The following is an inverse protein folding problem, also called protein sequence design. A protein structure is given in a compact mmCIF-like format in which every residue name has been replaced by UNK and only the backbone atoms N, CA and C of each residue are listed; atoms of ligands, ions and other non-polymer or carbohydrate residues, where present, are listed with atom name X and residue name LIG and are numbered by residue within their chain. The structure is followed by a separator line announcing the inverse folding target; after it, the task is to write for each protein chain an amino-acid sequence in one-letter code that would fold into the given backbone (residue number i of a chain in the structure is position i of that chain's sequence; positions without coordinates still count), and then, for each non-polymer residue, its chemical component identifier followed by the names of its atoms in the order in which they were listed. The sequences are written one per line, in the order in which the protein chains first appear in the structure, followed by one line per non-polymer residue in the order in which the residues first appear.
data_IF_364440049923
#
_entry.id   IF_364440049923
#
_cell.length_a   1.000
_cell.length_b   1.000
_cell.length_c   1.000
_cell.angle_alpha   90.00
_cell.angle_beta   90.00
_cell.angle_gamma   90.00
#
_symmetry.space_group_name_H-M   'P 1'
#
loop_
_entity.id
_entity.type
_entity.pdbx_description
1 polymer ?
#
# COMPACT_ATOMS: atom_id res chain seq x y z
N UNK A 1 -14.45 -8.28 -9.08
CA UNK A 1 -13.74 -7.47 -8.33
C UNK A 1 -13.98 -6.32 -7.42
N UNK A 2 -12.74 -5.94 -6.46
CA UNK A 2 -12.92 -5.16 -5.66
C UNK A 2 -12.69 -3.82 -5.73
N UNK A 3 -11.24 -3.66 -6.23
CA UNK A 3 -11.53 -1.97 -6.87
C UNK A 3 -11.22 -2.51 -8.68
N UNK A 4 -11.73 -1.64 -9.21
CA UNK A 4 -11.70 -1.36 -11.06
C UNK A 4 -11.42 -0.43 -11.38
N UNK A 5 -9.79 0.05 -12.00
CA UNK A 5 -9.56 1.18 -12.88
C UNK A 5 -9.76 1.47 -14.11
N UNK A 6 -10.54 2.62 -14.89
CA UNK A 6 -10.22 2.46 -15.83
C UNK A 6 -10.16 3.86 -16.48
N UNK A 7 -8.90 3.70 -17.63
CA UNK A 7 -8.81 4.99 -17.96
C UNK A 7 -8.31 6.05 -17.42
N UNK A 8 -7.79 5.84 -16.31
CA UNK A 8 -7.10 6.87 -15.35
C UNK A 8 -6.07 7.63 -15.93
N UNK A 9 -5.93 8.30 -15.89
CA UNK A 9 -5.71 9.70 -16.26
C UNK A 9 -5.23 10.86 -14.90
N UNK A 10 -4.09 11.68 -14.56
CA UNK A 10 -3.70 12.30 -13.18
C UNK A 10 -2.57 13.47 -13.84
N UNK A 11 -2.52 14.63 -13.80
CA UNK A 11 -1.66 15.99 -14.35
C UNK A 11 -1.41 16.01 -12.96
N UNK A 12 -0.26 16.63 -12.68
CA UNK A 12 0.62 16.88 -11.41
C UNK A 12 1.11 18.05 -11.86
N UNK A 13 1.16 19.38 -11.24
CA UNK A 13 2.35 20.28 -12.11
C UNK A 13 2.64 20.84 -13.48
N UNK A 14 1.22 20.58 -14.41
CA UNK A 14 1.56 20.47 -15.99
C UNK A 14 2.21 19.43 -16.17
N UNK A 15 2.39 17.72 -15.21
CA UNK A 15 3.39 16.50 -15.83
C UNK A 15 1.86 15.82 -16.18
N UNK A 16 2.02 15.04 -17.68
CA UNK A 16 0.71 13.99 -17.20
C UNK A 16 1.45 12.71 -16.38
N UNK A 17 1.38 12.43 -15.29
CA UNK A 17 1.85 11.85 -14.66
C UNK A 17 1.54 10.00 -14.65
N UNK A 18 -0.27 10.02 -14.57
CA UNK A 18 -0.66 9.01 -15.37
C UNK A 18 -1.33 8.74 -16.62
N UNK A 19 -1.59 8.13 -17.49
CA UNK A 19 -1.84 8.27 -18.76
C UNK A 19 -2.66 7.14 -19.43
N UNK A 20 -4.22 6.70 -19.06
CA UNK A 20 -4.79 5.87 -18.91
C UNK A 20 -4.39 4.79 -18.29
N UNK A 21 -4.24 4.60 -17.07
CA UNK A 21 -4.10 3.60 -16.19
C UNK A 21 -5.33 2.87 -16.15
N UNK A 22 -4.98 1.09 -16.08
CA UNK A 22 -6.15 0.53 -15.98
C UNK A 22 -5.85 -0.87 -15.60
N UNK A 23 -6.47 -1.06 -14.37
CA UNK A 23 -6.01 -2.69 -13.83
C UNK A 23 -7.40 -2.81 -13.15
N UNK A 24 -7.24 -3.92 -12.15
CA UNK A 24 -7.93 -4.49 -11.39
C UNK A 24 -7.29 -5.50 -10.04
N UNK A 25 -7.96 -4.95 -8.64
CA UNK A 25 -7.49 -5.73 -7.96
C UNK A 25 -9.16 -6.59 -7.52
N UNK A 26 -8.88 -8.04 -7.35
CA UNK A 26 -9.30 -8.91 -6.83
C UNK A 26 -9.59 -8.86 -5.38
N UNK A 27 -10.70 -9.25 -5.06
CA UNK A 27 -11.34 -9.78 -3.73
C UNK A 27 -10.13 -10.87 -2.73
N UNK A 28 -9.46 -10.41 -1.78
CA UNK A 28 -8.88 -11.77 -1.30
C UNK A 28 -7.13 -11.14 -1.72
N UNK A 29 -6.25 -11.60 -0.96
CA UNK A 29 -4.52 -11.42 -0.93
C UNK A 29 -4.25 -10.09 -1.52
N UNK A 30 -3.31 -10.04 -2.33
CA UNK A 30 -2.24 -9.44 -2.33
C UNK A 30 -2.08 -8.79 -4.31
N UNK A 31 -2.40 -7.52 -4.71
CA UNK A 31 -2.01 -7.17 -5.40
C UNK A 31 -0.84 -6.41 -5.70
N UNK A 32 0.69 -6.52 -6.13
CA UNK A 32 1.22 -5.71 -6.42
C UNK A 32 1.57 -4.85 -7.38
N UNK A 33 1.83 -3.83 -7.31
CA UNK A 33 1.90 -2.38 -8.48
C UNK A 33 3.19 -2.38 -8.37
N UNK A 34 4.16 -2.60 -9.54
CA UNK A 34 5.44 -2.58 -9.98
C UNK A 34 5.74 -1.15 -10.88
N UNK A 35 7.06 -1.30 -10.76
CA UNK A 35 7.53 0.01 -11.56
C UNK A 35 8.83 0.32 -11.04
N UNK A 36 9.18 0.96 -11.77
CA UNK A 36 10.52 2.11 -11.37
C UNK A 36 10.07 3.24 -10.79
N UNK A 37 10.89 4.05 -10.25
CA UNK A 37 10.89 5.39 -9.50
C UNK A 37 10.05 6.10 -10.41
N UNK A 38 9.20 6.61 -9.91
CA UNK A 38 8.63 8.07 -10.76
C UNK A 38 7.52 7.54 -11.56
N UNK A 39 7.32 6.53 -12.08
CA UNK A 39 6.24 5.79 -12.89
C UNK A 39 5.09 6.16 -12.55
N UNK A 40 4.63 6.84 -11.10
CA UNK A 40 3.00 7.02 -11.32
C UNK A 40 2.62 6.30 -10.43
N UNK A 41 3.65 5.42 -9.30
CA UNK A 41 2.20 4.17 -8.43
C UNK A 41 2.13 5.16 -7.59
N UNK A 42 2.41 5.40 -6.36
CA UNK A 42 2.04 6.32 -5.38
C UNK A 42 1.39 7.47 -5.48
N UNK A 43 0.99 7.80 -6.89
CA UNK A 43 0.34 8.62 -7.82
C UNK A 43 -0.59 8.09 -8.18
N UNK A 44 -1.65 6.67 -8.59
CA UNK A 44 -2.22 5.76 -8.57
C UNK A 44 -2.93 5.07 -7.41
N UNK A 45 -1.91 5.25 -6.42
CA UNK A 45 -2.97 5.30 -4.99
C UNK A 45 -3.27 6.83 -4.01
N UNK A 46 -2.83 7.74 -4.77
CA UNK A 46 -3.24 9.19 -4.24
C UNK A 46 -4.57 9.10 -4.84
N UNK A 47 -4.34 8.99 -6.31
CA UNK A 47 -5.59 9.17 -6.99
C UNK A 47 -6.88 8.40 -6.54
N UNK A 48 -6.58 6.78 -6.25
CA UNK A 48 -7.60 6.35 -6.01
C UNK A 48 -8.11 6.59 -4.26
N UNK A 49 -7.46 7.27 -3.39
CA UNK A 49 -7.43 8.59 -2.01
C UNK A 49 -8.19 9.47 -2.59
N UNK A 50 -9.05 10.12 -4.05
CA UNK A 50 -9.12 11.28 -3.95
C UNK A 50 -7.55 12.39 -3.31
N UNK A 51 -6.70 11.71 -3.16
CA UNK A 51 -5.72 13.15 -3.13
C UNK A 51 -4.90 13.63 -3.90
N UNK A 52 -5.40 13.03 -5.51
CA UNK A 52 -4.57 13.75 -6.52
C UNK A 52 -5.95 13.96 -7.36
N UNK A 53 -5.72 14.96 -8.46
CA UNK A 53 -7.28 15.37 -9.15
C UNK A 53 -6.84 14.01 -10.68
N UNK A 54 -8.15 13.41 -10.68
CA UNK A 54 -7.85 12.30 -11.31
C UNK A 54 -9.58 12.55 -12.87
N UNK A 55 -8.91 12.00 -13.95
CA UNK A 55 -10.38 11.72 -14.63
C UNK A 55 -9.97 9.98 -14.85
N UNK A 56 -11.09 9.54 -15.69
CA UNK A 56 -11.45 8.45 -16.24
C UNK A 56 -12.32 7.93 -14.93
N UNK A 57 -12.45 6.18 -14.58
CA UNK A 57 -13.43 5.75 -13.44
C UNK A 57 -12.43 4.70 -12.75
N UNK A 58 -12.89 5.22 -11.37
CA UNK A 58 -12.87 4.25 -10.69
C UNK A 58 -14.36 3.86 -9.77
N UNK A 59 -14.12 2.15 -9.62
CA UNK A 59 -14.75 1.65 -8.87
C UNK A 59 -14.69 0.89 -7.88
N UNK A 60 -15.11 0.74 -6.69
CA UNK A 60 -14.64 -0.08 -5.06
C UNK A 60 -16.00 -0.48 -4.73
N UNK A 61 -15.75 -1.94 -4.84
CA UNK A 61 -16.71 -2.75 -4.28
C UNK A 61 -18.13 -2.50 -5.49
N UNK A 62 -18.10 -2.18 -6.63
CA UNK A 62 -19.68 -2.16 -7.43
C UNK A 62 -19.65 -0.41 -7.36
N UNK A 63 -18.95 0.44 -6.31
CA UNK A 63 -19.34 1.71 -6.53
C UNK A 63 -17.97 2.80 -6.72
N UNK A 64 -18.94 3.88 -7.94
CA UNK A 64 -18.15 4.39 -8.39
C UNK A 64 -17.44 5.42 -7.36
N UNK A 65 -16.16 5.81 -7.12
CA UNK A 65 -15.50 6.65 -6.32
C UNK A 65 -14.87 7.65 -6.83
N UNK A 66 -14.45 8.20 -8.37
CA UNK A 66 -13.74 9.18 -8.46
C UNK A 66 -14.42 10.36 -8.68
N UNK A 67 -15.20 10.62 -7.92
CA UNK A 67 -16.06 11.92 -7.46
C UNK A 67 -16.18 11.95 -6.17
N UNK A 68 -15.91 10.98 -5.77
CA UNK A 68 -15.75 11.25 -3.76
C UNK A 68 -14.73 11.89 -3.51
N UNK A 69 -14.80 12.44 -2.15
CA UNK A 69 -13.97 13.32 -1.49
C UNK A 69 -13.71 11.86 -0.71
N UNK A 70 -12.39 12.08 -0.22
CA UNK A 70 -11.65 11.62 0.62
C UNK A 70 -12.00 10.62 1.92
N UNK A 71 -12.73 11.34 2.60
CA UNK A 71 -13.25 10.78 3.89
C UNK A 71 -14.56 9.94 3.92
N UNK A 72 -14.92 10.19 2.44
CA UNK A 72 -16.08 9.11 2.04
C UNK A 72 -15.19 7.79 1.75
N UNK A 73 -14.80 8.31 0.48
CA UNK A 73 -13.66 7.01 -0.22
C UNK A 73 -13.05 6.09 1.51
N UNK A 74 -12.10 6.95 2.76
CA UNK A 74 -12.10 6.12 3.88
C UNK A 74 -13.33 5.84 4.41
N UNK A 75 -14.41 6.08 4.14
CA UNK A 75 -15.93 5.64 4.70
C UNK A 75 -16.26 4.95 4.66
N UNK A 76 -15.89 4.29 3.13
CA UNK A 76 -16.43 3.09 2.36
C UNK A 76 -15.34 1.60 3.05
N UNK A 77 -14.17 1.86 3.92
CA UNK A 77 -13.98 0.66 4.16
C UNK A 77 -12.17 0.55 3.66
N UNK A 78 -11.58 2.14 2.78
CA UNK A 78 -10.46 2.04 2.26
C UNK A 78 -9.16 2.27 3.64
N UNK A 79 -8.27 1.54 3.89
CA UNK A 79 -7.33 1.90 4.81
C UNK A 79 -5.67 2.34 3.80
N UNK A 80 -5.30 2.97 4.15
CA UNK A 80 -3.88 3.49 3.68
C UNK A 80 -2.84 3.87 4.33
N UNK A 81 -1.45 2.88 3.89
CA UNK A 81 0.13 3.04 5.07
C UNK A 81 0.61 3.96 4.05
N UNK A 82 0.91 4.91 4.10
CA UNK A 82 1.99 5.83 3.19
C UNK A 82 3.34 5.57 3.38
N UNK A 83 4.27 5.71 2.48
CA UNK A 83 5.77 5.87 2.13
C UNK A 83 6.35 6.55 3.31
N UNK A 84 5.81 7.63 3.52
CA UNK A 84 6.75 8.03 4.83
C UNK A 84 6.58 8.13 6.32
N UNK A 85 5.46 6.77 6.40
CA UNK A 85 4.82 6.56 7.35
C UNK A 85 4.23 7.70 8.20
N UNK A 86 4.35 9.07 8.18
CA UNK A 86 3.31 9.71 8.87
C UNK A 86 2.96 9.29 10.53
N UNK A 87 3.95 8.98 10.86
CA UNK A 87 3.29 9.02 12.52
C UNK A 87 3.68 10.35 13.09
N UNK A 88 2.81 10.40 14.31
CA UNK A 88 2.48 12.00 15.02
C UNK A 88 3.99 11.71 15.66
N UNK A 89 5.28 11.99 15.40
CA UNK A 89 6.27 12.00 16.66
C UNK A 89 6.40 12.42 17.53
N UNK A 90 5.69 13.60 18.15
CA UNK A 90 5.07 14.11 19.53
C UNK A 90 4.51 13.26 20.44
N UNK A 91 3.34 12.68 19.71
CA UNK A 91 2.78 11.64 20.23
C UNK A 91 3.01 10.07 20.96
N UNK A 92 2.59 9.75 21.88
CA UNK A 92 2.79 8.03 22.36
C UNK A 92 2.62 7.11 21.32
N UNK A 93 2.98 5.99 21.31
CA UNK A 93 2.63 4.76 19.91
C UNK A 93 0.80 4.65 20.55
N UNK A 94 0.77 4.56 21.98
CA UNK A 94 -0.87 4.84 21.97
C UNK A 94 -1.77 5.81 21.74
N UNK A 95 -1.36 7.19 21.66
CA UNK A 95 -1.86 7.98 20.94
C UNK A 95 -1.85 8.26 19.32
N UNK A 96 -0.98 7.64 18.76
CA UNK A 96 -0.97 7.22 17.67
C UNK A 96 -1.98 6.49 17.01
N UNK A 97 -2.22 5.17 17.82
CA UNK A 97 -3.00 4.28 17.70
C UNK A 97 -4.64 4.52 17.67
N UNK A 98 -4.58 5.71 18.74
CA UNK A 98 -6.04 5.92 19.70
C UNK A 98 -6.42 7.09 18.43
N UNK A 99 -5.81 8.01 17.37
CA UNK A 99 -5.78 8.40 16.91
C UNK A 99 -6.50 8.34 15.42
N UNK A 100 -5.78 6.90 14.91
CA UNK A 100 -6.23 6.30 13.90
C UNK A 100 -7.93 5.43 13.75
N UNK A 101 -8.16 5.20 15.05
CA UNK A 101 -9.90 4.80 15.33
C UNK A 101 -10.54 5.89 14.66
N UNK A 102 -11.41 5.22 13.97
CA UNK A 102 -12.89 5.82 13.23
C UNK A 102 -14.06 6.02 13.94
N UNK A 103 -14.86 4.93 13.55
CA UNK A 103 -15.75 4.47 14.67
C UNK A 103 -16.05 3.45 15.04
N UNK A 104 -15.93 3.41 16.49
CA UNK A 104 -16.40 1.92 17.34
C UNK A 104 -15.95 0.75 16.86
N UNK A 105 -15.32 -0.15 17.88
CA UNK A 105 -14.83 -1.72 17.40
C UNK A 105 -13.42 -1.63 16.42
N UNK A 106 -12.78 -0.12 16.94
CA UNK A 106 -11.45 -0.71 17.09
C UNK A 106 -10.37 -2.38 17.16
N UNK A 107 -9.85 -2.82 16.16
CA UNK A 107 -9.36 -3.76 16.53
C UNK A 107 -8.00 -3.97 17.14
N UNK A 108 -7.87 -3.39 18.65
CA UNK A 108 -7.10 -3.35 19.24
C UNK A 108 -6.04 -5.04 19.68
N UNK A 109 -6.88 -5.70 19.89
CA UNK A 109 -6.48 -7.08 19.61
C UNK A 109 -5.50 -7.48 18.84
N UNK A 110 -5.97 -7.53 17.28
CA UNK A 110 -5.18 -8.01 16.06
C UNK A 110 -4.05 -7.05 16.62
N UNK A 111 -4.08 -5.39 16.13
CA UNK A 111 -2.85 -4.82 16.34
C UNK A 111 -1.80 -5.08 17.34
N UNK A 112 -2.22 -6.10 18.74
CA UNK A 112 -1.43 -6.05 19.77
C UNK A 112 -0.92 -7.67 19.61
N UNK A 113 -1.58 -8.12 18.52
CA UNK A 113 -1.18 -10.05 18.35
C UNK A 113 -0.13 -9.74 16.98
N UNK A 114 -0.14 -9.05 15.95
CA UNK A 114 0.36 -8.46 14.87
C UNK A 114 2.09 -7.71 15.11
N UNK A 115 2.30 -6.74 16.11
CA UNK A 115 2.83 -6.20 16.74
C UNK A 115 3.06 -6.01 18.54
N UNK A 116 3.49 -7.07 19.16
CA UNK A 116 3.23 -7.23 20.32
C UNK A 116 3.90 -6.18 20.94
N UNK A 117 5.42 -5.62 20.36
CA UNK A 117 6.14 -5.01 20.91
C UNK A 117 5.65 -3.49 21.22
N UNK A 118 4.68 -2.93 20.40
CA UNK A 118 3.82 -1.87 19.83
C UNK A 118 2.61 -1.39 21.77
N UNK A 119 2.57 -3.00 22.27
CA UNK A 119 2.54 -3.08 23.24
C UNK A 119 3.13 -2.28 24.21
N UNK A 120 4.24 -3.31 24.32
CA UNK A 120 5.62 -2.97 25.50
C UNK A 120 5.49 -1.46 25.77
N UNK A 121 5.79 -0.56 24.07
CA UNK A 121 6.61 0.93 24.04
C UNK A 121 4.84 1.97 23.74
N UNK A 122 3.94 1.43 24.53
CA UNK A 122 2.30 1.96 24.33
C UNK A 122 2.92 3.65 24.51
N UNK A 123 3.86 3.85 25.98
CA UNK A 123 3.98 5.28 26.60
C UNK A 123 5.03 5.82 25.82
N UNK A 124 5.87 5.28 25.19
CA UNK A 124 7.19 5.74 24.46
C UNK A 124 6.66 6.95 22.99
N UNK A 125 7.52 7.76 22.51
CA UNK A 125 6.78 8.78 21.84
C UNK A 125 7.10 8.11 20.47
N UNK A 126 6.69 8.04 19.49
CA UNK A 126 7.04 7.89 18.26
C UNK A 126 7.85 8.29 17.57
N UNK A 127 8.08 9.34 17.81
CA UNK A 127 9.65 9.94 17.38
C UNK A 127 11.14 9.58 17.56
N UNK A 128 10.88 8.72 18.98
CA UNK A 128 12.30 8.37 19.25
C UNK A 128 12.14 6.61 18.87
N UNK A 129 11.02 6.37 18.38
CA UNK A 129 10.80 4.70 17.41
C UNK A 129 12.34 4.64 16.38
N UNK A 130 12.77 3.55 16.49
CA UNK A 130 13.44 3.42 14.88
C UNK A 130 12.30 3.35 14.14
N UNK A 131 13.32 3.27 12.46
CA UNK A 131 12.61 3.74 11.34
C UNK A 131 11.41 2.47 10.65
N UNK A 132 12.14 1.02 11.66
CA UNK A 132 10.90 0.34 11.23
C UNK A 132 9.88 0.22 12.30
N UNK A 133 10.32 0.01 13.42
CA UNK A 133 9.11 0.60 14.41
C UNK A 133 8.31 1.84 14.85
N UNK A 134 8.56 2.35 13.66
CA UNK A 134 7.69 3.54 12.83
C UNK A 134 6.54 3.14 12.00
N UNK A 135 7.29 2.01 11.16
CA UNK A 135 6.68 1.64 9.83
C UNK A 135 5.65 0.86 10.38
N UNK A 136 6.24 -0.11 11.95
CA UNK A 136 4.75 -0.72 12.30
C UNK A 136 3.60 0.22 13.07
N UNK A 137 3.99 0.82 13.45
CA UNK A 137 3.21 2.15 13.97
C UNK A 137 2.32 2.45 12.99
N UNK A 138 2.72 3.11 11.92
CA UNK A 138 1.93 3.38 10.65
C UNK A 138 1.49 2.71 9.94
N UNK A 139 1.67 0.97 9.63
CA UNK A 139 0.71 -0.07 9.58
C UNK A 139 -0.28 -0.38 10.71
N UNK A 140 0.15 -0.53 11.74
CA UNK A 140 -1.11 -0.73 13.34
C UNK A 140 -2.32 0.28 12.83
N UNK A 141 -1.53 1.73 13.10
CA UNK A 141 -2.94 2.85 12.64
C UNK A 141 -3.78 1.81 11.83
N UNK A 142 -3.43 1.53 10.10
CA UNK A 142 -4.21 1.34 8.93
C UNK A 142 -5.42 -0.10 9.28
N UNK A 143 -4.88 -0.69 10.20
CA UNK A 143 -5.34 -1.86 10.79
C UNK A 143 -6.33 -2.05 11.84
N UNK A 144 -5.97 -1.22 12.58
CA UNK A 144 -7.03 -0.57 13.59
C UNK A 144 -8.69 -1.22 13.02
N UNK A 145 -8.92 -0.44 12.00
CA UNK A 145 -10.02 -0.25 11.60
C UNK A 145 -10.34 -0.94 10.45
N UNK A 146 -11.59 -1.70 10.53
CA UNK A 146 -12.14 -2.99 9.48
C UNK A 146 -11.45 -2.11 7.86
N UNK A 147 -10.82 -3.03 7.04
CA UNK A 147 -11.14 -2.30 5.39
C UNK A 147 -11.12 -3.46 4.64
N UNK A 148 -12.21 -2.76 3.63
CA UNK A 148 -12.18 -3.93 2.50
C UNK A 148 -10.67 -3.92 1.87
N UNK A 149 -9.98 -2.44 1.17
CA UNK A 149 -9.45 -2.40 0.71
C UNK A 149 -8.24 -1.65 1.52
N UNK A 150 -6.75 -1.96 1.79
CA UNK A 150 -5.85 -1.64 2.06
C UNK A 150 -4.96 -1.41 1.02
N UNK A 151 -4.57 0.11 0.61
CA UNK A 151 -3.44 0.30 0.08
C UNK A 151 -2.00 0.65 0.95
N UNK A 152 -1.07 0.25 0.29
CA UNK A 152 0.00 0.35 0.69
C UNK A 152 1.00 0.82 0.24
N UNK A 153 2.04 1.91 0.60
CA UNK A 153 3.06 2.40 -0.01
C UNK A 153 4.56 2.22 0.15
N UNK A 154 5.35 1.50 -0.50
CA UNK A 154 6.30 1.27 0.02
C UNK A 154 6.95 0.80 1.22
N UNK A 155 6.09 -0.13 2.04
CA UNK A 155 6.01 -0.67 3.44
C UNK A 155 7.74 -0.64 3.86
N UNK A 156 8.34 -1.35 2.84
CA UNK A 156 10.01 -1.60 3.17
C UNK A 156 11.00 -0.79 3.03
N UNK A 157 10.53 0.21 2.35
CA UNK A 157 11.53 1.64 1.64
C UNK A 157 12.41 2.08 2.55
N UNK A 158 13.68 1.65 2.77
CA UNK A 158 15.03 2.34 2.99
C UNK A 158 15.18 1.60 4.68
N UNK A 159 14.60 0.42 5.23
CA UNK A 159 14.75 -0.92 5.58
C UNK A 159 16.04 -1.42 5.81
N UNK A 160 16.14 -1.94 6.97
CA UNK A 160 17.48 -3.19 7.38
C UNK A 160 16.50 -4.35 6.86
N UNK A 161 17.40 -5.26 5.98
CA UNK A 161 17.12 -6.76 6.02
C UNK A 161 15.54 -7.35 7.03
N UNK A 162 16.50 -7.63 8.11
CA UNK A 162 16.05 -8.18 9.31
C UNK A 162 14.66 -7.42 9.05
N UNK A 163 14.22 -6.39 9.40
CA UNK A 163 12.65 -5.61 9.11
C UNK A 163 12.10 -5.37 8.26
N UNK A 164 12.91 -5.57 7.11
CA UNK A 164 11.71 -6.06 6.10
C UNK A 164 11.34 -7.56 6.10
N UNK A 165 11.77 -8.09 6.61
CA UNK A 165 11.59 -10.15 6.36
C UNK A 165 10.14 -9.46 7.51
N UNK A 166 10.41 -8.49 8.47
CA UNK A 166 9.41 -8.61 10.08
C UNK A 166 8.33 -7.69 9.72
N UNK A 167 8.03 -7.05 8.89
CA UNK A 167 7.22 -6.08 7.77
C UNK A 167 6.32 -7.00 6.97
N UNK A 168 7.42 -7.90 5.99
CA UNK A 168 6.90 -9.46 4.88
C UNK A 168 6.05 -10.05 5.47
N UNK A 169 6.47 -10.67 6.86
CA UNK A 169 5.77 -11.77 7.61
C UNK A 169 4.22 -10.73 8.07
N UNK A 170 4.14 -9.56 8.97
CA UNK A 170 3.30 -9.30 9.10
C UNK A 170 1.83 -9.06 7.93
N UNK A 171 2.88 -8.24 6.69
CA UNK A 171 1.72 -8.37 5.21
C UNK A 171 1.18 -9.71 5.24
N UNK A 172 1.83 -11.01 5.01
CA UNK A 172 1.40 -12.56 4.67
C UNK A 172 -0.03 -12.59 5.48
N UNK A 173 0.21 -12.25 6.98
CA UNK A 173 -0.79 -12.14 8.23
C UNK A 173 -2.21 -11.19 7.45
N UNK A 174 -1.39 -10.02 7.35
CA UNK A 174 -2.79 -9.26 6.62
C UNK A 174 -3.17 -10.26 5.24
N UNK A 175 -2.84 -10.32 4.55
CA UNK A 175 -3.34 -10.97 3.47
C UNK A 175 -4.42 -11.75 3.59
N UNK A 176 -4.15 -13.04 4.95
CA UNK A 176 -5.31 -13.32 5.24
C UNK A 176 -6.48 -13.43 5.27
N UNK A 177 -6.85 -12.01 5.71
CA UNK A 177 -8.46 -11.55 6.02
C UNK A 177 -8.54 -10.39 5.33
N UNK A 178 -7.52 -9.81 4.42
CA UNK A 178 -7.68 -8.13 3.95
C UNK A 178 -7.35 -8.42 2.75
N UNK A 179 -8.05 -7.28 1.57
CA UNK A 179 -7.25 -7.23 0.62
C UNK A 179 -6.42 -6.18 0.65
N UNK A 180 -5.22 -5.99 -0.24
CA UNK A 180 -4.43 -5.34 -0.64
C UNK A 180 -3.74 -5.19 -1.90
N UNK A 181 -3.39 -3.50 -2.02
CA UNK A 181 -2.85 -3.06 -3.12
C UNK A 181 -1.65 -2.30 -2.71
N UNK A 182 -0.58 -3.18 -3.05
CA UNK A 182 0.49 -3.39 -2.84
C UNK A 182 1.71 -2.37 -3.45
N UNK A 183 1.83 -0.92 -3.48
CA UNK A 183 3.18 -1.17 -4.12
C UNK A 183 4.64 -1.33 -3.28
N UNK A 184 5.39 -1.65 -4.64
CA UNK A 184 6.53 -2.16 -3.87
C UNK A 184 7.89 -2.03 -5.05
N UNK A 185 9.04 -2.42 -4.61
CA UNK A 185 10.22 -2.14 -5.49
C UNK A 185 11.31 -3.52 -5.12
N UNK A 186 11.14 -4.12 -4.15
CA UNK A 186 11.73 -5.37 -3.55
C UNK A 186 11.12 -6.63 -4.04
N UNK A 187 11.58 -6.83 -4.97
CA UNK A 187 11.07 -7.66 -6.07
C UNK A 187 11.16 -9.69 -5.00
N UNK A 188 12.13 -9.47 -3.90
CA UNK A 188 11.92 -10.49 -3.09
C UNK A 188 10.66 -10.70 -2.09
N UNK A 189 10.53 -9.33 -1.39
CA UNK A 189 8.67 -9.22 -1.08
C UNK A 189 7.56 -9.69 -1.96
N UNK A 190 7.55 -8.93 -3.08
CA UNK A 190 6.49 -9.31 -4.12
C UNK A 190 6.21 -10.72 -4.42
N UNK A 191 7.82 -11.48 -4.97
CA UNK A 191 7.79 -12.77 -4.81
C UNK A 191 6.48 -13.19 -4.06
N UNK A 192 7.09 -12.79 -2.30
CA UNK A 192 6.86 -13.27 -1.21
C UNK A 192 5.30 -13.51 -1.06
N UNK A 193 4.56 -12.32 -1.48
CA UNK A 193 3.40 -11.89 -1.02
C UNK A 193 2.17 -11.66 -2.05
N UNK A 194 2.56 -11.27 -3.48
CA UNK A 194 1.61 -10.86 -3.77
C UNK A 194 0.90 -12.41 -4.92
N UNK A 195 -0.39 -12.48 -5.49
CA UNK A 195 -0.79 -13.04 -6.19
C UNK A 195 -1.05 -12.58 -7.37
N UNK A 196 -1.38 -10.98 -7.64
CA UNK A 196 -1.16 -10.40 -9.11
C UNK A 196 -0.14 -9.65 -9.09
N UNK A 197 0.59 -9.23 -10.27
CA UNK A 197 1.73 -8.30 -10.26
C UNK A 197 0.40 -7.39 -11.47
N UNK A 198 0.99 -6.01 -11.13
CA UNK A 198 0.54 -5.06 -12.43
C UNK A 198 1.91 -4.17 -12.39
N UNK A 199 2.56 -4.10 -13.68
CA UNK A 199 3.73 -3.60 -14.02
C UNK A 199 3.78 -1.69 -14.59
N UNK A 200 4.03 -0.90 -13.83
CA UNK A 200 3.87 0.60 -14.50
C UNK A 200 5.02 0.89 -14.92
N UNK A 201 5.03 1.41 -16.37
CA UNK A 201 6.04 2.09 -17.07
C UNK A 201 5.57 3.42 -17.79
N UNK A 202 6.29 4.43 -17.56
CA UNK A 202 5.58 5.88 -17.89
C UNK A 202 4.40 6.48 -17.79
N UNK A 203 3.69 5.87 -16.59
CA UNK A 203 2.10 6.25 -16.52
C UNK A 203 1.26 5.45 -17.08
N UNK A 204 1.37 4.38 -17.24
CA UNK A 204 0.93 3.13 -18.39
C UNK A 204 1.12 1.73 -17.52
N UNK A 205 -0.05 0.92 -17.51
CA UNK A 205 0.14 -0.54 -17.16
C UNK A 205 0.65 -1.32 -18.62
N UNK A 206 1.91 -1.75 -18.42
CA UNK A 206 2.89 -2.43 -19.33
C UNK A 206 2.84 -4.14 -19.14
N UNK A 207 2.39 -4.29 -18.01
CA UNK A 207 2.62 -6.14 -18.01
C UNK A 207 1.35 -5.93 -16.72
N UNK A 208 0.33 -7.26 -16.68
CA UNK A 208 -0.72 -7.64 -15.71
C UNK A 208 -0.17 -9.04 -15.89
N UNK A 209 -0.16 -9.74 -14.83
CA UNK A 209 0.34 -11.74 -14.31
C UNK A 209 0.64 -11.90 -13.16
N UNK A 210 1.01 -12.58 -12.40
CA UNK A 210 1.15 -13.28 -11.21
C UNK A 210 2.94 -13.37 -10.84
N UNK A 211 2.80 -13.51 -9.63
CA UNK A 211 4.23 -13.07 -9.11
C UNK A 211 5.35 -14.73 -9.53
N UNK A 212 4.84 -15.17 -10.29
CA UNK A 212 5.72 -16.44 -11.17
C UNK A 212 6.40 -15.62 -12.28
N UNK A 213 6.05 -14.35 -12.89
CA UNK A 213 6.34 -13.88 -13.51
C UNK A 213 7.78 -13.31 -13.51
N UNK A 214 7.60 -13.19 -11.98
CA UNK A 214 8.97 -12.66 -11.68
C UNK A 214 10.22 -13.56 -11.54
N UNK A 215 10.08 -14.91 -12.10
CA UNK A 215 11.15 -15.65 -11.96
C UNK A 215 11.88 -15.74 -13.32
N UNK A 216 11.14 -15.05 -14.57
CA UNK A 216 11.68 -14.63 -15.99
C UNK A 216 12.20 -13.66 -15.67
N UNK A 217 13.99 -13.51 -15.14
CA UNK A 217 14.66 -12.97 -15.74
C UNK A 217 14.68 -11.94 -16.53
N UNK A 218 14.65 -12.53 -17.72
CA UNK A 218 14.50 -11.56 -19.21
C UNK A 218 13.34 -10.61 -19.08
N UNK A 219 12.04 -10.99 -18.49
CA UNK A 219 10.98 -10.89 -18.35
C UNK A 219 10.88 -9.57 -17.30
N UNK A 220 11.83 -9.98 -16.19
CA UNK A 220 11.55 -8.60 -15.15
C UNK A 220 12.82 -7.61 -15.44
N UNK A 221 13.72 -8.31 -16.66
CA UNK A 221 14.91 -6.89 -16.64
C UNK A 221 13.96 -6.36 -17.79
N UNK A 222 13.34 -7.16 -18.82
CA UNK A 222 12.70 -6.07 -20.25
C UNK A 222 11.39 -5.18 -19.34
N UNK A 223 10.67 -5.81 -18.17
CA UNK A 223 9.64 -4.46 -17.54
C UNK A 223 10.20 -3.19 -16.61
N UNK A 224 11.23 -3.70 -16.02
CA UNK A 224 11.90 -3.13 -14.79
C UNK A 224 12.92 -2.51 -14.71
N UNK A 225 14.10 -3.38 -15.85
CA UNK A 225 15.37 -2.51 -15.88
C UNK A 225 16.55 -2.76 -14.89
N UNK A 226 16.05 -3.79 -13.90
CA UNK A 226 16.90 -4.62 -13.44
C UNK A 226 17.80 -5.94 -13.77
N UNK A 227 19.10 -5.90 -14.11
CA UNK A 227 19.95 -7.18 -13.98
C UNK A 227 20.38 -7.06 -13.08
N UNK A 228 20.99 -8.06 -12.64
CA UNK A 228 22.02 -8.72 -11.56
C UNK A 228 23.19 -8.22 -11.81
N UNK A 229 23.37 -7.06 -10.95
CA UNK A 229 24.97 -6.75 -10.43
C UNK A 229 25.58 -8.06 -9.88
N UNK A 230 26.42 -8.55 -10.69
CA UNK A 230 27.16 -9.76 -10.66
C UNK A 230 27.78 -9.58 -8.99
#
# INVERSE_FOLDING_TARGET
MLLEIRDLHVHLGGSHVLQGVGFDVAEGGITALLGRNGVGKTTTLRAVLGLAPRQGSIVLAGEPIEREQTHRIVGRGLGYVPEDRDVFAGLTVEENLRLAVRNGGARYELVHELFPELRERAAQRAGTLSGGQQQMVAIARALLNPNRLLLIDEPTKGLAPALVSDVAHVLERVAETETALLVEQNLGVVRRLAHTIVVLDQGRVVHTGTAADLDDEALVHRLLGVGHSA
#
